data_IF_158599380819
#
_entry.id   IF_158599380819
#
_cell.length_a   1.000
_cell.length_b   1.000
_cell.length_c   1.000
_cell.angle_alpha   90.00
_cell.angle_beta   90.00
_cell.angle_gamma   90.00
#
_symmetry.space_group_name_H-M   'P 1'
#
loop_
_entity.id
_entity.type
_entity.pdbx_description
1 polymer ?
#
# COMPACT_ATOMS: atom_id res chain seq x y z
N UNK A 1 12.74 4.56 -13.68
CA UNK A 1 12.95 3.04 -13.36
C UNK A 1 12.82 3.07 -12.02
N UNK A 2 12.32 2.00 -11.67
CA UNK A 2 11.25 1.60 -10.60
C UNK A 2 12.72 0.81 -9.46
N UNK A 3 12.32 1.32 -8.09
CA UNK A 3 13.13 0.25 -7.28
C UNK A 3 13.51 -1.44 -7.67
N UNK A 4 11.97 -1.81 -7.74
CA UNK A 4 11.73 -2.97 -8.35
C UNK A 4 12.49 -3.55 -9.41
N UNK A 5 12.79 -2.52 -10.62
CA UNK A 5 12.88 -3.01 -11.68
C UNK A 5 14.77 -3.07 -11.86
N UNK A 6 15.16 -2.80 -10.81
CA UNK A 6 16.71 -2.74 -10.43
C UNK A 6 17.11 -3.78 -9.54
N UNK A 7 16.07 -4.45 -8.69
CA UNK A 7 15.99 -6.05 -8.09
C UNK A 7 16.06 -6.87 -9.07
N UNK A 8 15.14 -7.04 -9.91
CA UNK A 8 14.44 -7.87 -10.85
C UNK A 8 15.91 -7.94 -11.92
N UNK A 9 16.15 -6.94 -12.35
CA UNK A 9 17.32 -6.59 -13.45
C UNK A 9 18.37 -7.71 -12.43
N UNK A 10 18.96 -7.20 -11.31
CA UNK A 10 20.01 -7.88 -10.74
C UNK A 10 19.89 -9.06 -10.61
N UNK A 11 18.70 -9.87 -10.12
CA UNK A 11 18.30 -11.04 -10.04
C UNK A 11 18.57 -11.72 -11.66
N UNK A 12 18.16 -11.37 -12.48
CA UNK A 12 18.53 -11.65 -13.60
C UNK A 12 19.67 -12.26 -14.46
N UNK A 13 20.65 -10.74 -14.01
CA UNK A 13 21.89 -11.23 -14.58
C UNK A 13 22.71 -12.39 -13.70
N UNK A 14 22.17 -12.63 -12.17
CA UNK A 14 22.59 -13.79 -11.57
C UNK A 14 22.15 -15.06 -11.89
N UNK A 15 20.71 -15.23 -12.38
CA UNK A 15 19.71 -16.16 -12.97
C UNK A 15 20.99 -17.31 -13.30
N UNK A 16 21.60 -16.84 -13.98
CA UNK A 16 22.21 -18.07 -14.95
C UNK A 16 23.82 -18.88 -14.26
N UNK A 17 24.05 -18.25 -12.96
CA UNK A 17 25.07 -18.41 -11.78
C UNK A 17 24.16 -20.02 -10.76
N UNK A 18 22.66 -18.85 -10.53
CA UNK A 18 21.86 -19.99 -9.88
C UNK A 18 21.96 -21.16 -10.74
N UNK A 19 21.37 -21.00 -11.69
CA UNK A 19 20.92 -22.20 -12.54
C UNK A 19 22.05 -23.29 -12.43
N UNK A 20 23.38 -22.95 -12.86
CA UNK A 20 24.51 -23.62 -13.44
C UNK A 20 25.12 -24.62 -11.69
N UNK A 21 24.60 -23.56 -10.43
CA UNK A 21 25.18 -24.30 -9.31
C UNK A 21 24.05 -25.20 -8.94
N UNK A 22 23.10 -24.78 -9.05
CA UNK A 22 22.20 -25.98 -8.75
C UNK A 22 21.83 -27.21 -9.83
N UNK A 23 22.77 -26.89 -10.97
CA UNK A 23 22.87 -28.47 -12.56
C UNK A 23 23.89 -29.10 -11.50
N UNK A 24 25.21 -28.24 -11.38
CA UNK A 24 26.44 -29.07 -10.50
C UNK A 24 25.76 -29.60 -9.21
N UNK A 25 24.91 -29.42 -8.56
CA UNK A 25 24.00 -30.37 -7.39
C UNK A 25 24.51 -29.38 -6.08
N UNK A 26 25.09 -28.20 -6.31
CA UNK A 26 25.13 -27.15 -5.19
C UNK A 26 23.52 -26.82 -4.88
N UNK A 27 23.27 -26.54 -3.38
CA UNK A 27 22.44 -26.07 -2.33
C UNK A 27 22.77 -25.01 -1.92
N UNK A 28 21.11 -24.05 -1.95
CA UNK A 28 20.99 -22.93 -1.35
C UNK A 28 21.61 -22.60 -0.21
N UNK A 29 21.75 -23.76 1.08
CA UNK A 29 22.44 -23.55 2.22
C UNK A 29 23.62 -23.69 1.72
N UNK A 30 24.30 -24.07 0.96
CA UNK A 30 25.71 -23.98 0.84
C UNK A 30 26.46 -22.16 0.29
N UNK A 31 25.66 -22.12 -0.66
CA UNK A 31 25.81 -20.43 -0.58
C UNK A 31 25.69 -19.77 0.17
N UNK A 32 24.18 -19.85 1.17
CA UNK A 32 24.11 -18.79 1.89
C UNK A 32 25.44 -19.52 3.36
N UNK A 33 26.17 -20.61 3.79
CA UNK A 33 27.54 -20.80 4.35
C UNK A 33 28.96 -20.11 3.92
N UNK A 34 28.71 -20.62 2.94
CA UNK A 34 30.05 -19.92 2.51
C UNK A 34 30.11 -18.13 1.84
N UNK A 35 28.90 -17.81 2.05
CA UNK A 35 28.76 -16.12 2.33
C UNK A 35 28.89 -16.20 3.74
N UNK A 36 29.02 -16.46 4.59
CA UNK A 36 28.87 -16.29 6.03
C UNK A 36 30.48 -16.34 6.14
N UNK A 37 30.49 -17.40 5.78
CA UNK A 37 32.26 -17.92 5.80
C UNK A 37 33.53 -16.74 5.23
N UNK A 38 33.30 -16.18 4.27
CA UNK A 38 33.54 -15.03 3.21
C UNK A 38 33.38 -14.16 4.15
N UNK A 39 32.03 -13.16 4.90
CA UNK A 39 32.27 -12.86 5.63
C UNK A 39 33.32 -12.50 6.63
N UNK A 40 33.35 -13.75 7.46
CA UNK A 40 34.52 -14.08 8.69
C UNK A 40 35.86 -14.11 8.11
N UNK A 41 35.85 -14.38 6.77
CA UNK A 41 37.49 -14.45 6.52
C UNK A 41 37.87 -12.78 6.25
N UNK A 42 36.53 -12.16 5.52
CA UNK A 42 37.26 -10.76 5.42
C UNK A 42 36.83 -10.06 7.02
N UNK A 43 36.28 -10.15 7.77
CA UNK A 43 36.14 -9.98 9.15
C UNK A 43 37.55 -10.38 9.96
N UNK A 44 38.13 -11.08 9.26
CA UNK A 44 39.56 -11.47 10.29
C UNK A 44 40.89 -10.05 9.27
N UNK A 45 40.77 -10.36 8.10
CA UNK A 45 41.60 -9.68 6.93
C UNK A 45 41.48 -8.42 7.76
N UNK A 46 40.03 -7.82 7.80
CA UNK A 46 40.10 -6.26 8.13
C UNK A 46 40.59 -6.17 9.44
N UNK A 47 40.22 -7.16 10.59
CA UNK A 47 40.66 -6.69 11.80
C UNK A 47 42.27 -6.91 12.37
N UNK A 48 42.98 -7.60 11.59
CA UNK A 48 44.55 -7.83 11.57
C UNK A 48 45.38 -7.59 10.96
N UNK A 49 45.19 -7.34 9.47
CA UNK A 49 45.97 -7.39 8.48
C UNK A 49 45.99 -5.95 7.99
N UNK A 50 44.47 -5.38 7.75
CA UNK A 50 44.51 -3.70 7.18
C UNK A 50 45.23 -2.72 7.43
N UNK A 51 45.74 -2.82 8.52
CA UNK A 51 46.62 -1.65 8.99
C UNK A 51 48.49 -1.95 8.68
N UNK A 52 48.76 -2.89 7.97
CA UNK A 52 49.96 -3.39 7.93
C UNK A 52 49.73 -3.15 5.88
N UNK A 53 48.29 -3.62 5.96
CA UNK A 53 48.56 -3.11 4.05
C UNK A 53 46.99 -2.36 3.75
N UNK A 54 46.99 -1.26 3.55
CA UNK A 54 45.85 -0.44 2.95
C UNK A 54 44.96 -0.84 2.28
N UNK A 55 45.50 -1.59 0.91
CA UNK A 55 44.93 -1.78 0.20
C UNK A 55 43.71 -3.43 0.69
N UNK A 56 44.17 -3.94 1.46
CA UNK A 56 43.36 -4.90 2.04
C UNK A 56 41.63 -4.34 2.59
N UNK A 57 41.56 -2.92 2.67
CA UNK A 57 40.70 -2.06 2.90
C UNK A 57 39.27 -2.44 1.86
N UNK A 58 39.57 -2.63 0.50
CA UNK A 58 38.84 -2.44 -0.32
C UNK A 58 38.42 -4.11 -0.67
N UNK A 59 39.05 -5.00 0.41
CA UNK A 59 38.02 -6.34 0.47
C UNK A 59 36.88 -6.23 1.20
N UNK A 60 36.28 -5.26 2.03
CA UNK A 60 35.13 -4.93 2.75
C UNK A 60 33.95 -4.77 1.61
N UNK A 61 34.06 -3.59 0.76
CA UNK A 61 32.91 -3.46 -0.69
C UNK A 61 32.79 -4.71 -1.24
N UNK A 62 34.08 -5.20 -1.07
CA UNK A 62 34.03 -6.33 -2.47
C UNK A 62 33.35 -7.36 -2.00
N UNK A 63 33.43 -7.53 -0.45
CA UNK A 63 32.77 -9.08 0.20
C UNK A 63 31.61 -8.61 0.06
N UNK A 64 30.79 -7.47 0.86
CA UNK A 64 29.54 -6.87 0.78
C UNK A 64 28.94 -7.04 -0.32
N UNK A 65 29.37 -6.41 -1.95
CA UNK A 65 28.77 -7.05 -2.89
C UNK A 65 28.35 -8.22 -3.31
N UNK A 66 29.39 -8.83 -3.06
CA UNK A 66 29.50 -10.63 -3.49
C UNK A 66 28.04 -10.96 -2.29
N UNK A 67 28.63 -10.95 -1.07
CA UNK A 67 27.61 -11.43 -0.08
C UNK A 67 25.84 -11.09 -0.60
N UNK A 68 25.64 -9.80 -1.27
CA UNK A 68 24.57 -9.64 -1.53
C UNK A 68 24.30 -10.12 -2.71
N UNK A 69 25.01 -10.64 -3.85
CA UNK A 69 24.71 -11.62 -5.16
C UNK A 69 24.64 -12.80 -4.63
N UNK A 70 25.55 -13.31 -3.62
CA UNK A 70 25.16 -14.79 -2.88
C UNK A 70 23.76 -14.96 -2.21
N UNK A 71 23.44 -13.67 -1.52
CA UNK A 71 22.11 -13.69 -0.91
C UNK A 71 21.10 -13.76 -2.16
N UNK A 72 21.23 -13.45 -3.15
CA UNK A 72 20.22 -13.83 -3.99
C UNK A 72 19.92 -14.89 -4.97
N UNK A 73 21.34 -15.10 -5.10
CA UNK A 73 21.17 -16.92 -5.58
C UNK A 73 20.61 -17.98 -4.74
N UNK A 74 21.39 -17.79 -3.63
CA UNK A 74 21.05 -19.33 -2.81
C UNK A 74 19.37 -18.53 -2.60
N UNK A 75 18.40 -17.19 -2.75
CA UNK A 75 17.24 -16.65 -2.62
C UNK A 75 16.40 -17.61 -4.02
N UNK A 76 17.00 -17.68 -4.66
CA UNK A 76 16.76 -17.83 -6.48
C UNK A 76 16.56 -19.68 -6.46
N UNK A 77 17.61 -19.87 -6.21
CA UNK A 77 17.72 -21.46 -5.47
C UNK A 77 16.81 -21.97 -5.17
N UNK A 78 16.53 -21.22 -4.01
CA UNK A 78 15.46 -21.81 -3.01
C UNK A 78 13.89 -21.89 -4.04
N UNK A 79 13.46 -20.89 -4.95
CA UNK A 79 12.47 -20.57 -5.12
C UNK A 79 11.97 -21.27 -6.50
N UNK A 80 13.28 -21.18 -7.43
CA UNK A 80 13.04 -21.58 -8.63
C UNK A 80 13.83 -23.40 -8.78
N UNK A 81 14.57 -23.82 -7.97
CA UNK A 81 14.82 -24.85 -8.17
C UNK A 81 14.46 -26.09 -7.08
N UNK A 82 13.38 -25.76 -6.50
CA UNK A 82 12.94 -26.85 -5.42
C UNK A 82 13.97 -26.99 -4.16
N UNK A 83 14.63 -25.88 -3.76
CA UNK A 83 15.67 -26.12 -2.36
C UNK A 83 15.06 -25.02 -1.14
N UNK A 84 13.77 -24.64 -1.53
CA UNK A 84 13.49 -24.00 -0.04
C UNK A 84 13.13 -24.83 1.14
N UNK A 85 13.46 -24.75 2.39
CA UNK A 85 13.87 -26.06 3.50
C UNK A 85 14.00 -24.66 4.51
N UNK A 86 12.95 -25.11 5.82
CA UNK A 86 13.22 -24.53 6.93
C UNK A 86 14.55 -24.28 7.57
N UNK A 87 15.32 -25.36 7.58
CA UNK A 87 16.94 -24.68 7.57
C UNK A 87 17.49 -23.68 6.97
N UNK A 88 16.72 -23.65 5.66
CA UNK A 88 17.57 -22.57 4.77
C UNK A 88 16.88 -20.79 4.96
N UNK A 89 15.86 -21.01 5.46
CA UNK A 89 15.52 -19.47 6.36
C UNK A 89 16.08 -19.57 7.35
N UNK A 90 16.45 -20.32 8.65
CA UNK A 90 17.14 -19.72 9.76
C UNK A 90 18.38 -19.86 9.47
N UNK A 91 19.02 -20.43 8.24
CA UNK A 91 20.55 -20.02 7.62
C UNK A 91 20.76 -18.43 7.25
N UNK A 92 19.61 -17.94 6.65
CA UNK A 92 19.18 -16.91 5.50
C UNK A 92 19.73 -15.39 6.95
N UNK A 93 18.52 -15.58 7.99
CA UNK A 93 18.06 -14.85 8.77
C UNK A 93 19.64 -14.81 9.54
N UNK A 94 19.54 -15.70 10.52
CA UNK A 94 20.56 -15.98 11.63
C UNK A 94 22.22 -15.48 10.60
N UNK A 95 22.64 -16.48 9.43
CA UNK A 95 23.90 -15.96 9.12
C UNK A 95 23.83 -14.48 8.54
N UNK A 96 23.00 -14.11 8.15
CA UNK A 96 23.03 -12.78 7.59
C UNK A 96 23.52 -11.58 8.94
N UNK A 97 22.57 -12.00 9.82
CA UNK A 97 22.72 -11.25 11.54
C UNK A 97 24.48 -11.11 12.28
N UNK A 98 24.87 -12.65 12.09
CA UNK A 98 25.99 -13.00 12.31
C UNK A 98 27.07 -12.38 11.42
N UNK A 99 27.16 -12.45 9.76
CA UNK A 99 27.72 -11.41 9.10
C UNK A 99 27.82 -10.10 8.95
N UNK A 100 26.72 -9.25 9.47
CA UNK A 100 26.99 -8.17 9.40
C UNK A 100 27.82 -7.41 10.82
N UNK A 101 27.59 -8.72 12.13
CA UNK A 101 28.40 -8.19 13.33
C UNK A 101 29.61 -8.71 13.02
N UNK A 102 30.68 -9.59 12.44
CA UNK A 102 31.63 -9.79 12.47
C UNK A 102 32.06 -8.81 11.41
N UNK A 103 31.62 -8.22 10.40
CA UNK A 103 32.38 -6.95 9.60
C UNK A 103 32.06 -5.78 10.71
N UNK A 104 31.22 -5.63 11.02
CA UNK A 104 31.34 -4.56 12.16
C UNK A 104 32.18 -4.10 13.10
N UNK A 105 32.32 -5.58 13.43
CA UNK A 105 33.40 -6.62 14.63
C UNK A 105 34.79 -5.90 14.20
N UNK A 106 35.07 -6.38 13.05
CA UNK A 106 36.39 -6.21 12.50
C UNK A 106 36.94 -4.63 12.45
N UNK A 107 36.08 -3.94 12.91
CA UNK A 107 36.78 -2.08 13.05
C UNK A 107 37.01 -2.12 14.34
N UNK A 108 36.91 -2.65 15.32
CA UNK A 108 37.32 -2.43 16.58
C UNK A 108 39.11 -2.65 17.33
N UNK A 109 39.62 -3.07 16.51
CA UNK A 109 40.98 -2.65 16.71
C UNK A 109 41.60 -1.26 16.20
N UNK A 110 41.06 -1.02 15.02
CA UNK A 110 40.46 0.44 14.38
C UNK A 110 40.76 1.38 15.12
N UNK A 111 39.37 1.23 15.62
CA UNK A 111 38.68 1.93 16.72
C UNK A 111 38.37 2.24 18.36
N UNK A 112 39.58 2.12 18.58
CA UNK A 112 40.09 1.91 20.19
C UNK A 112 39.28 2.57 21.26
N UNK A 113 39.14 3.75 20.69
CA UNK A 113 38.89 5.05 21.46
C UNK A 113 37.31 5.34 21.51
N UNK A 114 36.88 4.71 20.79
CA UNK A 114 35.17 4.32 20.40
C UNK A 114 35.12 3.47 20.53
N UNK A 115 35.51 2.35 21.39
CA UNK A 115 34.81 0.88 21.61
C UNK A 115 33.71 0.32 22.01
N UNK A 116 33.14 1.65 23.00
CA UNK A 116 31.71 1.55 23.58
C UNK A 116 30.87 1.76 22.62
N UNK A 117 31.29 3.06 21.66
CA UNK A 117 30.29 3.82 20.83
C UNK A 117 29.90 2.39 19.90
N UNK A 118 30.90 2.22 19.50
CA UNK A 118 30.85 1.04 18.36
C UNK A 118 29.93 -0.52 19.11
N UNK A 119 30.10 -0.81 19.94
CA UNK A 119 29.56 -1.72 20.89
C UNK A 119 27.68 -1.29 20.94
N UNK A 120 27.84 -0.12 21.50
CA UNK A 120 26.24 0.50 20.90
C UNK A 120 25.53 0.16 19.61
N UNK A 121 26.42 1.00 18.91
CA UNK A 121 25.65 0.48 17.56
C UNK A 121 25.37 -1.31 17.05
N UNK A 122 26.59 -1.98 17.50
CA UNK A 122 26.33 -3.19 17.15
C UNK A 122 25.09 -3.97 17.92
N UNK A 123 24.74 -3.62 19.24
CA UNK A 123 23.51 -3.73 20.12
C UNK A 123 21.89 -3.38 19.60
N UNK A 124 22.31 -2.39 18.92
CA UNK A 124 20.76 -1.34 18.35
C UNK A 124 20.80 -2.17 17.24
N UNK A 125 21.74 -2.64 16.16
CA UNK A 125 21.87 -3.22 15.06
C UNK A 125 20.89 -4.58 15.34
N UNK A 126 21.45 -5.27 16.38
CA UNK A 126 20.69 -6.65 16.69
C UNK A 126 19.39 -6.50 16.96
N UNK A 127 18.98 -5.36 17.47
CA UNK A 127 17.67 -4.86 18.46
C UNK A 127 16.88 -4.44 16.94
N UNK A 128 17.35 -4.11 15.82
CA UNK A 128 16.53 -3.93 14.83
C UNK A 128 16.07 -5.45 13.97
N UNK A 129 17.22 -5.86 13.94
CA UNK A 129 17.14 -7.23 13.10
C UNK A 129 16.05 -8.29 14.08
N UNK A 130 15.94 -8.66 15.21
CA UNK A 130 14.99 -9.16 16.33
C UNK A 130 13.86 -8.10 15.66
N UNK A 131 13.34 -7.10 16.24
CA UNK A 131 12.47 -6.89 15.64
C UNK A 131 12.17 -6.97 14.46
N UNK A 132 12.42 -7.02 13.46
CA UNK A 132 12.24 -7.24 11.83
C UNK A 132 12.18 -8.93 12.12
N UNK A 133 12.33 -9.74 12.53
CA UNK A 133 12.24 -11.02 12.66
C UNK A 133 10.87 -11.86 13.70
N UNK A 134 10.34 -10.88 14.36
CA UNK A 134 9.57 -11.07 15.62
C UNK A 134 8.41 -10.39 14.87
N UNK A 135 8.67 -9.65 13.99
CA UNK A 135 7.03 -9.10 13.35
C UNK A 135 6.83 -9.89 12.13
N UNK A 136 7.60 -10.50 11.36
CA UNK A 136 6.96 -11.46 10.65
C UNK A 136 6.24 -13.15 11.39
N UNK A 137 6.34 -13.34 12.33
CA UNK A 137 5.89 -14.38 13.28
C UNK A 137 4.41 -12.79 13.56
N UNK A 138 4.69 -11.95 14.22
CA UNK A 138 3.19 -11.22 15.02
C UNK A 138 2.52 -10.84 13.56
N UNK A 139 2.69 -10.28 12.36
CA UNK A 139 1.40 -9.78 11.91
C UNK A 139 2.21 -10.29 10.21
N UNK A 140 2.67 -10.93 9.98
CA UNK A 140 3.04 -12.57 8.78
C UNK A 140 3.67 -11.42 7.35
N UNK A 141 4.96 -10.20 7.94
CA UNK A 141 5.59 -9.53 7.22
C UNK A 141 6.67 -8.95 7.85
N UNK A 142 7.67 -9.17 7.49
CA UNK A 142 8.41 -8.76 8.18
C UNK A 142 9.22 -6.85 7.90
N UNK A 143 9.44 -6.15 8.82
CA UNK A 143 9.39 -5.61 9.33
C UNK A 143 10.52 -4.32 8.66
N UNK A 144 10.84 -4.05 7.93
CA UNK A 144 11.91 -3.30 7.21
C UNK A 144 11.90 -1.74 7.53
N UNK A 145 11.10 -1.14 7.85
CA UNK A 145 10.89 0.37 7.91
C UNK A 145 12.23 0.93 8.67
N UNK A 146 12.87 2.35 8.28
CA UNK A 146 13.84 3.01 8.91
C UNK A 146 15.10 3.53 8.12
N UNK A 147 15.60 4.54 8.30
CA UNK A 147 16.35 5.13 7.60
C UNK A 147 17.85 4.54 7.86
N UNK A 148 17.65 3.57 9.01
CA UNK A 148 19.38 2.77 8.35
C UNK A 148 19.11 0.85 8.73
N UNK A 149 18.44 0.71 7.57
CA UNK A 149 18.19 -0.79 7.53
C UNK A 149 19.50 -1.61 6.98
N UNK A 150 19.47 -2.67 7.32
CA UNK A 150 20.60 -3.69 6.48
C UNK A 150 21.45 -3.19 5.55
N UNK A 151 20.57 -3.04 4.27
CA UNK A 151 21.25 -2.30 3.03
C UNK A 151 22.21 -1.24 3.25
N UNK A 152 21.01 -0.20 4.04
CA UNK A 152 21.59 1.36 4.39
C UNK A 152 23.25 0.88 5.19
N UNK A 153 23.36 -0.15 6.18
CA UNK A 153 24.43 -0.43 6.99
C UNK A 153 25.83 -0.62 6.07
N UNK A 154 25.08 -1.84 5.25
CA UNK A 154 25.98 -2.92 4.24
C UNK A 154 26.62 -1.60 3.37
N UNK A 155 26.12 -0.39 3.06
CA UNK A 155 26.33 0.68 1.92
C UNK A 155 27.87 1.62 3.24
N UNK A 156 26.98 1.94 4.07
CA UNK A 156 28.09 2.55 4.98
C UNK A 156 29.33 2.14 5.36
N UNK A 157 29.29 0.65 5.64
CA UNK A 157 30.40 -0.08 6.00
C UNK A 157 31.08 0.02 4.70
N UNK A 158 30.75 -0.36 3.34
CA UNK A 158 31.31 -0.27 2.15
C UNK A 158 32.21 0.93 2.10
N UNK A 159 31.53 2.29 2.37
CA UNK A 159 32.38 3.57 1.87
C UNK A 159 33.43 3.74 3.03
N UNK A 160 33.37 3.22 4.41
CA UNK A 160 33.92 3.23 5.28
C UNK A 160 35.35 2.46 4.39
N UNK A 161 35.08 1.21 3.86
CA UNK A 161 36.25 0.65 3.02
C UNK A 161 37.37 1.58 2.14
N UNK A 162 35.98 2.11 1.05
CA UNK A 162 36.54 2.65 0.33
C UNK A 162 37.26 3.70 0.46
N UNK A 163 36.69 4.89 1.60
CA UNK A 163 37.72 5.69 2.20
C UNK A 163 39.01 5.21 2.83
N UNK A 164 38.73 4.38 3.89
CA UNK A 164 40.47 4.00 4.70
C UNK A 164 41.26 3.51 3.69
N UNK A 165 40.57 2.71 2.72
CA UNK A 165 41.91 1.92 1.62
C UNK A 165 42.22 3.02 0.89
N UNK A 166 41.42 4.23 0.50
CA UNK A 166 42.16 5.58 -0.64
C UNK A 166 43.00 6.06 0.66
N UNK A 167 43.10 6.14 2.18
CA UNK A 167 44.29 6.53 2.81
C UNK A 167 43.66 7.38 3.68
N UNK A 168 42.07 7.85 3.66
CA UNK A 168 41.52 8.88 4.58
C UNK A 168 40.85 8.27 6.41
N UNK A 169 41.75 8.89 6.83
CA UNK A 169 41.17 8.64 8.67
C UNK A 169 40.34 8.93 9.09
N UNK A 170 39.07 8.10 9.12
CA UNK A 170 37.94 8.51 9.99
C UNK A 170 38.16 8.41 11.21
N UNK A 171 38.78 8.19 12.19
CA UNK A 171 39.18 8.98 13.51
C UNK A 171 38.84 10.09 13.78
N UNK A 172 38.86 11.02 13.22
CA UNK A 172 38.42 12.39 14.03
C UNK A 172 37.02 12.84 13.56
N UNK A 173 36.45 11.53 12.64
CA UNK A 173 34.72 12.32 12.61
C UNK A 173 34.28 11.28 13.23
N UNK A 174 34.67 9.52 13.80
CA UNK A 174 34.06 8.52 14.42
C UNK A 174 32.89 8.93 15.32
N UNK A 175 33.37 9.59 16.26
CA UNK A 175 32.55 10.35 17.32
C UNK A 175 30.71 10.91 16.86
N UNK A 176 30.96 11.35 15.59
CA UNK A 176 30.13 11.85 15.18
C UNK A 176 29.08 10.74 14.15
N UNK A 177 30.06 10.06 13.82
CA UNK A 177 29.30 8.48 12.64
C UNK A 177 28.49 7.93 13.65
N UNK A 178 29.29 7.78 14.62
CA UNK A 178 28.56 6.96 15.48
C UNK A 178 27.07 7.54 16.70
N UNK A 179 27.14 8.50 17.01
CA UNK A 179 26.14 9.38 17.07
C UNK A 179 25.45 8.95 16.02
N UNK A 180 25.89 9.36 15.14
CA UNK A 180 24.44 9.61 13.79
C UNK A 180 23.79 8.31 13.65
N UNK A 181 24.99 6.64 13.41
CA UNK A 181 24.30 5.97 13.48
C UNK A 181 23.63 5.22 14.55
N UNK A 182 23.74 5.69 15.56
CA UNK A 182 22.89 5.51 17.29
C UNK A 182 21.09 6.08 16.71
N UNK A 183 21.19 7.60 16.42
CA UNK A 183 20.12 8.03 16.01
C UNK A 183 19.03 7.50 15.29
N UNK A 184 20.06 6.89 13.98
CA UNK A 184 19.14 6.35 12.74
C UNK A 184 18.79 4.72 13.18
N UNK A 185 19.70 4.07 14.01
CA UNK A 185 18.54 2.77 14.49
C UNK A 185 18.40 3.09 15.34
N UNK A 186 17.84 4.08 16.52
CA UNK A 186 16.43 4.25 17.41
C UNK A 186 15.31 4.40 16.67
N UNK A 187 15.77 5.69 15.32
CA UNK A 187 14.65 5.66 14.69
C UNK A 187 14.01 4.15 13.98
N UNK A 188 14.94 3.84 13.07
CA UNK A 188 14.96 2.53 12.74
C UNK A 188 13.57 1.52 13.56
N UNK A 189 14.27 1.01 14.89
CA UNK A 189 13.86 0.52 15.72
C UNK A 189 11.82 0.98 15.84
N UNK A 190 11.81 2.52 16.00
CA UNK A 190 11.08 3.00 15.99
C UNK A 190 9.52 3.01 15.55
N UNK A 191 10.27 3.11 13.84
CA UNK A 191 9.08 2.75 12.60
C UNK A 191 9.39 1.52 12.14
N UNK A 192 9.85 0.43 13.23
CA UNK A 192 9.30 -1.11 12.52
C UNK A 192 8.43 -1.33 13.50
N UNK A 193 8.33 -0.46 15.18
CA UNK A 193 7.54 -0.78 16.00
C UNK A 193 6.25 -0.62 15.75
N UNK A 194 6.45 1.09 15.60
CA UNK A 194 5.22 1.42 14.59
C UNK A 194 4.01 0.91 13.84
N UNK A 195 5.26 0.47 12.48
CA UNK A 195 4.80 -0.55 11.39
C UNK A 195 3.80 -1.95 12.05
N UNK A 196 4.50 -2.87 12.85
CA UNK A 196 3.96 -3.81 13.88
C UNK A 196 2.85 -3.30 14.82
N UNK A 197 2.48 -2.04 15.14
CA UNK A 197 1.54 -1.66 15.77
C UNK A 197 0.54 -1.26 15.11
N UNK A 198 0.59 -0.87 13.65
CA UNK A 198 -0.57 -0.65 12.83
C UNK A 198 -1.37 -1.83 12.19
N UNK A 199 -0.18 -2.88 11.87
CA UNK A 199 -0.56 -4.44 11.19
C UNK A 199 -1.28 -4.92 12.35
N UNK A 200 -0.83 -5.01 13.49
CA UNK A 200 -1.48 -5.54 14.42
C UNK A 200 -3.21 -5.28 15.07
N UNK A 201 -3.06 -3.65 14.79
CA UNK A 201 -4.41 -3.11 15.15
C UNK A 201 -5.41 -3.38 13.84
N UNK A 202 -5.11 -3.27 12.68
CA UNK A 202 -5.90 -3.93 11.37
C UNK A 202 -6.13 -5.47 11.30
N UNK A 203 -5.01 -6.06 11.60
CA UNK A 203 -5.36 -7.56 11.67
C UNK A 203 -6.45 -8.40 12.89
N UNK A 204 -6.51 -7.22 14.13
CA UNK A 204 -7.43 -7.45 15.14
C UNK A 204 -9.37 -7.02 14.50
N UNK A 205 -9.22 -5.57 13.94
CA UNK A 205 -10.48 -5.16 12.90
C UNK A 205 -10.75 -5.97 12.25
N UNK A 206 -10.23 -6.61 11.09
CA UNK A 206 -10.56 -7.56 10.34
C UNK A 206 -11.18 -8.80 10.87
N UNK A 207 -10.36 -9.55 11.65
CA UNK A 207 -11.20 -10.32 12.44
C UNK A 207 -13.04 -9.81 12.68
N UNK A 208 -12.73 -8.80 13.73
CA UNK A 208 -14.01 -8.71 14.69
C UNK A 208 -14.85 -8.28 13.35
N UNK A 209 -14.54 -7.49 12.63
CA UNK A 209 -15.31 -7.44 11.48
C UNK A 209 -15.64 -8.60 10.54
N UNK A 210 -15.27 -9.58 10.53
CA UNK A 210 -15.18 -11.19 9.55
C UNK A 210 -16.47 -11.99 10.34
N UNK A 211 -16.22 -11.32 12.02
CA UNK A 211 -16.98 -11.93 12.97
C UNK A 211 -18.75 -11.71 12.60
N UNK A 212 -18.90 -10.90 12.59
CA UNK A 212 -19.69 -9.60 12.43
C UNK A 212 -20.38 -9.75 10.89
N UNK A 213 -20.15 -10.09 10.13
CA UNK A 213 -20.06 -10.12 8.50
C UNK A 213 -20.86 -11.82 8.91
N UNK A 214 -19.87 -13.09 9.38
CA UNK A 214 -20.50 -14.14 9.36
C UNK A 214 -21.73 -14.33 10.56
N UNK A 215 -22.03 -13.43 11.37
CA UNK A 215 -23.20 -13.46 12.42
C UNK A 215 -24.52 -12.89 11.37
N UNK A 216 -23.97 -11.92 10.82
CA UNK A 216 -25.05 -10.93 9.90
C UNK A 216 -25.65 -12.01 8.85
N UNK A 217 -24.61 -12.44 8.22
CA UNK A 217 -25.21 -13.27 7.03
C UNK A 217 -25.33 -15.03 7.44
N UNK A 218 -25.69 -15.19 8.59
CA UNK A 218 -26.14 -16.20 9.06
C UNK A 218 -27.26 -15.78 9.86
N UNK A 219 -27.79 -14.51 10.15
CA UNK A 219 -29.25 -14.13 10.50
C UNK A 219 -29.97 -13.52 9.32
N UNK A 220 -29.04 -13.10 8.16
CA UNK A 220 -30.11 -13.05 6.91
C UNK A 220 -30.16 -14.37 6.08
N UNK A 221 -29.26 -15.15 5.91
CA UNK A 221 -29.78 -16.44 5.17
C UNK A 221 -31.19 -17.02 5.37
N UNK A 222 -31.86 -16.68 6.77
CA UNK A 222 -32.93 -17.13 7.48
C UNK A 222 -34.42 -16.13 7.11
N UNK A 223 -33.94 -14.67 6.47
CA UNK A 223 -35.24 -14.01 6.29
C UNK A 223 -35.65 -14.70 4.77
N UNK A 224 -36.61 -14.45 4.71
CA UNK A 224 -37.30 -14.87 3.31
C UNK A 224 -36.51 -13.28 2.49
N UNK A 225 -36.30 -13.53 1.17
CA UNK A 225 -35.78 -12.48 0.49
C UNK A 225 -36.90 -11.82 0.34
N UNK A 226 -36.69 -10.60 0.56
CA UNK A 226 -37.84 -9.63 0.04
C UNK A 226 -37.78 -9.17 -1.39
N UNK A 227 -38.76 -8.83 -2.06
CA UNK A 227 -38.80 -8.26 -3.27
C UNK A 227 -38.57 -7.10 -3.56
N UNK A 228 -37.39 -7.16 -4.52
CA UNK A 228 -36.89 -6.53 -4.99
C UNK A 228 -37.29 -5.57 -6.38
N UNK A 229 -37.97 -4.06 -6.39
CA UNK A 229 -38.18 -3.83 -7.41
C UNK A 229 -36.98 -2.66 -7.78
N UNK A 230 -36.50 -3.23 -8.53
CA UNK A 230 -35.18 -2.07 -9.41
C UNK A 230 -36.16 -1.30 -10.68
N UNK A 231 -35.91 -0.06 -10.34
CA UNK A 231 -36.30 0.98 -11.31
C UNK A 231 -35.06 2.04 -11.87
N UNK A 232 -35.13 2.65 -13.05
CA UNK A 232 -33.95 3.25 -13.18
C UNK A 232 -35.11 4.45 -13.69
N UNK A 233 -34.71 6.11 -14.06
CA UNK A 233 -35.19 6.82 -13.59
C UNK A 233 -33.92 8.11 -14.55
N UNK A 234 -34.42 9.35 -14.52
CA UNK A 234 -33.98 10.51 -14.97
C UNK A 234 -34.53 11.82 -14.47
N UNK A 235 -33.47 12.60 -13.89
CA UNK A 235 -33.99 14.33 -13.88
C UNK A 235 -33.02 15.09 -14.56
N UNK A 236 -33.18 16.34 -14.23
CA UNK A 236 -32.29 17.39 -15.06
C UNK A 236 -31.73 17.95 -13.86
N UNK A 237 -30.48 17.87 -13.82
CA UNK A 237 -30.23 19.10 -13.29
C UNK A 237 -30.22 20.67 -13.44
N UNK A 238 -29.17 21.20 -12.08
CA UNK A 238 -29.98 23.07 -12.43
C UNK A 238 -29.36 23.50 -13.91
N UNK A 239 -28.35 23.08 -14.45
CA UNK A 239 -27.89 23.44 -16.20
C UNK A 239 -28.65 22.77 -16.92
N UNK A 240 -29.27 22.06 -16.42
CA UNK A 240 -30.19 21.06 -17.40
C UNK A 240 -29.66 19.80 -18.07
N UNK A 241 -28.66 19.74 -17.67
CA UNK A 241 -28.04 17.87 -17.65
C UNK A 241 -29.19 17.08 -17.48
N UNK A 242 -29.12 16.12 -18.55
CA UNK A 242 -29.55 15.05 -17.87
C UNK A 242 -28.81 13.88 -16.74
N UNK A 243 -29.51 13.88 -15.99
CA UNK A 243 -28.83 12.96 -14.97
C UNK A 243 -29.70 11.73 -14.62
N UNK A 244 -28.73 10.39 -14.48
CA UNK A 244 -29.24 9.11 -14.76
C UNK A 244 -29.80 8.94 -12.96
N UNK A 245 -30.73 8.37 -12.40
CA UNK A 245 -30.35 7.38 -11.53
C UNK A 245 -30.87 6.08 -11.04
N UNK A 246 -30.89 5.46 -10.15
CA UNK A 246 -31.54 3.99 -10.28
C UNK A 246 -31.99 3.73 -8.66
N UNK A 247 -32.65 3.19 -8.47
CA UNK A 247 -33.01 2.70 -7.37
C UNK A 247 -33.92 1.64 -6.82
N UNK A 248 -33.64 0.84 -5.70
CA UNK A 248 -33.93 -0.24 -5.11
C UNK A 248 -34.63 -0.43 -4.23
N UNK A 249 -36.06 -0.76 -4.05
CA UNK A 249 -37.02 -0.66 -3.08
C UNK A 249 -37.39 -2.23 -2.79
N UNK A 250 -37.83 -2.02 -1.45
CA UNK A 250 -38.40 -3.51 -0.59
C UNK A 250 -39.91 -2.80 -0.40
N UNK A 251 -40.06 -1.87 -0.65
CA UNK A 251 -41.51 -1.20 -0.41
C UNK A 251 -42.00 -0.33 -1.35
N UNK A 252 -43.58 0.23 -1.89
CA UNK A 252 -43.83 0.60 -2.73
C UNK A 252 -43.59 1.97 -2.33
N UNK A 253 -43.27 2.93 -3.02
CA UNK A 253 -42.99 4.38 -2.57
C UNK A 253 -44.15 5.04 -2.53
N UNK A 254 -46.17 4.53 -2.41
CA UNK A 254 -46.48 5.11 -1.77
C UNK A 254 -46.86 4.82 0.23
N UNK A 255 -46.32 3.62 0.04
CA UNK A 255 -46.26 2.82 1.03
C UNK A 255 -45.04 3.72 2.00
N UNK A 256 -43.81 3.76 1.29
CA UNK A 256 -42.81 4.99 1.66
C UNK A 256 -43.29 6.17 2.35
N UNK A 257 -43.72 6.98 0.98
CA UNK A 257 -44.81 8.73 1.94
C UNK A 257 -45.33 8.45 3.02
N UNK A 258 -46.17 7.35 2.77
CA UNK A 258 -46.68 7.57 4.43
C UNK A 258 -46.06 6.63 6.07
N UNK A 259 -44.98 6.82 5.94
CA UNK A 259 -44.18 6.36 6.67
C UNK A 259 -43.17 6.84 6.74
N UNK A 260 -42.84 8.30 6.11
CA UNK A 260 -41.65 8.80 5.58
C UNK A 260 -40.75 9.10 6.81
N UNK A 261 -41.24 9.90 7.76
CA UNK A 261 -40.33 9.97 9.15
C UNK A 261 -39.65 8.56 9.23
N UNK A 262 -40.16 7.58 9.32
CA UNK A 262 -39.53 6.18 9.56
C UNK A 262 -38.81 5.88 9.07
N UNK A 263 -38.78 5.95 7.77
CA UNK A 263 -38.28 5.07 6.42
C UNK A 263 -37.08 5.43 6.28
N UNK A 264 -35.92 4.63 6.32
CA UNK A 264 -34.33 4.86 6.11
C UNK A 264 -33.98 4.72 5.24
N UNK A 265 -33.50 5.37 4.06
CA UNK A 265 -33.27 5.28 3.13
C UNK A 265 -31.72 5.59 3.15
N UNK A 266 -31.07 4.88 2.17
CA UNK A 266 -29.59 4.79 2.22
C UNK A 266 -29.35 5.14 0.27
N UNK A 267 -28.37 6.27 0.55
CA UNK A 267 -27.99 7.09 -0.73
C UNK A 267 -26.34 6.51 -1.39
N UNK A 268 -26.32 5.87 -2.54
CA UNK A 268 -25.27 5.16 -2.83
C UNK A 268 -24.65 6.54 -3.57
N UNK A 269 -23.05 6.59 -3.29
CA UNK A 269 -22.32 7.06 -4.30
C UNK A 269 -21.33 6.33 -4.86
N UNK A 270 -21.22 6.11 -6.48
CA UNK A 270 -19.76 5.11 -6.71
C UNK A 270 -18.64 5.78 -7.44
N UNK A 271 -17.71 5.29 -7.38
CA UNK A 271 -15.96 5.67 -7.80
C UNK A 271 -16.32 6.22 -8.82
N UNK A 272 -15.24 7.31 -9.16
CA UNK A 272 -14.93 7.91 -10.54
C UNK A 272 -14.72 6.54 -11.61
N UNK A 273 -14.87 7.10 -12.56
CA UNK A 273 -15.39 6.24 -13.52
C UNK A 273 -16.33 5.41 -13.80
N UNK A 274 -17.01 4.76 -13.08
CA UNK A 274 -18.13 4.00 -12.66
C UNK A 274 -19.50 4.64 -12.68
N UNK A 275 -20.40 3.70 -12.60
CA UNK A 275 -22.02 4.31 -12.33
C UNK A 275 -22.79 3.38 -11.62
N UNK A 276 -23.54 3.81 -10.78
CA UNK A 276 -25.21 3.08 -10.01
C UNK A 276 -24.70 1.71 -10.20
N UNK A 277 -24.95 1.15 -11.55
CA UNK A 277 -25.43 -0.49 -11.55
C UNK A 277 -24.37 -0.88 -10.78
N UNK A 278 -23.26 -0.73 -10.89
CA UNK A 278 -22.07 -1.80 -10.13
C UNK A 278 -22.45 -1.53 -8.87
N UNK A 279 -23.45 -1.12 -8.12
CA UNK A 279 -23.28 -0.77 -6.71
C UNK A 279 -24.73 -2.01 -6.30
N UNK A 280 -25.62 -2.59 -7.52
CA UNK A 280 -26.51 -3.46 -7.30
C UNK A 280 -26.11 -4.26 -6.22
N UNK A 281 -24.99 -4.99 -6.26
CA UNK A 281 -25.26 -6.19 -4.65
C UNK A 281 -25.09 -5.34 -3.47
N UNK A 282 -24.35 -4.62 -2.97
CA UNK A 282 -24.93 -3.43 -2.20
C UNK A 282 -26.53 -3.06 -1.70
N UNK A 283 -26.89 -2.36 -3.08
CA UNK A 283 -28.07 -2.07 -2.54
C UNK A 283 -28.89 -3.09 -2.17
N UNK A 284 -29.45 -4.22 -2.92
CA UNK A 284 -29.61 -5.54 -2.34
C UNK A 284 -29.40 -5.71 -1.13
N UNK A 285 -27.99 -5.82 -0.53
CA UNK A 285 -28.23 -5.80 0.99
C UNK A 285 -28.74 -4.93 1.52
N UNK A 286 -28.52 -3.90 1.61
CA UNK A 286 -29.71 -2.71 2.41
C UNK A 286 -31.28 -3.07 1.74
N UNK A 287 -31.78 -3.33 0.93
CA UNK A 287 -32.69 -3.95 1.03
C UNK A 287 -33.49 -4.76 1.78
N UNK A 288 -32.06 -5.92 1.50
CA UNK A 288 -32.64 -6.98 2.12
C UNK A 288 -32.61 -6.63 4.12
N UNK A 289 -32.04 -5.49 4.56
CA UNK A 289 -31.66 -5.18 5.96
C UNK A 289 -33.08 -4.31 6.41
N UNK A 290 -33.50 -4.16 5.17
CA UNK A 290 -34.67 -2.87 5.53
C UNK A 290 -35.17 -1.93 4.76
N UNK A 291 -33.89 -1.25 4.65
CA UNK A 291 -33.34 0.01 3.87
C UNK A 291 -34.04 0.40 2.72
N UNK A 292 -34.31 1.27 2.28
CA UNK A 292 -34.76 1.85 0.47
C UNK A 292 -33.57 2.56 -0.13
N UNK A 293 -33.15 2.22 -1.10
CA UNK A 293 -31.52 2.19 -1.60
C UNK A 293 -32.34 3.37 -3.11
N UNK A 294 -31.31 4.34 -3.14
CA UNK A 294 -31.25 5.06 -4.22
C UNK A 294 -29.29 5.05 -4.81
N UNK A 295 -29.26 5.69 -6.08
CA UNK A 295 -28.01 5.25 -6.56
C UNK A 295 -28.08 6.14 -7.60
N UNK A 296 -27.25 7.67 -7.98
CA UNK A 296 -27.22 8.01 -9.35
C UNK A 296 -26.04 7.90 -9.76
N UNK A 297 -26.03 7.93 -11.32
CA UNK A 297 -24.62 8.55 -12.36
C UNK A 297 -23.86 10.07 -12.13
N UNK A 298 -22.96 10.16 -10.87
CA UNK A 298 -22.38 11.11 -10.91
C UNK A 298 -22.48 12.34 -12.60
N UNK A 299 -22.20 13.33 -12.80
CA UNK A 299 -21.84 14.04 -14.43
C UNK A 299 -20.82 13.21 -14.88
N UNK A 300 -20.92 13.08 -16.42
CA UNK A 300 -19.81 12.50 -17.00
C UNK A 300 -19.94 11.12 -16.94
N UNK A 301 -20.94 10.76 -16.01
CA UNK A 301 -20.30 8.81 -15.80
C UNK A 301 -21.38 8.20 -16.08
N UNK A 302 -21.49 6.89 -16.02
CA UNK A 302 -22.66 5.83 -16.27
C UNK A 302 -22.92 6.36 -17.79
N UNK A 303 -25.02 6.67 -17.41
CA UNK A 303 -25.46 7.33 -18.15
C UNK A 303 -26.07 8.47 -18.04
N UNK A 304 -25.33 9.54 -17.49
CA UNK A 304 -25.74 10.50 -16.94
C UNK A 304 -25.11 11.36 -18.21
N UNK A 305 -25.42 12.28 -18.83
CA UNK A 305 -25.15 13.79 -19.30
C UNK A 305 -23.81 14.17 -18.86
N UNK A 306 -23.65 15.27 -19.80
CA UNK A 306 -22.28 16.25 -19.87
C UNK A 306 -21.15 15.22 -20.44
N UNK A 307 -19.81 16.02 -20.45
CA UNK A 307 -18.49 15.43 -21.32
C UNK A 307 -18.33 13.96 -20.23
N UNK A 308 -17.19 13.10 -21.05
CA UNK A 308 -17.06 12.06 -20.19
C UNK A 308 -16.14 12.57 -19.48
N UNK A 309 -16.48 12.05 -17.74
CA UNK A 309 -15.53 12.20 -16.92
C UNK A 309 -14.91 13.27 -16.49
N UNK A 310 -15.73 14.59 -17.20
CA UNK A 310 -15.45 16.11 -17.25
C UNK A 310 -16.48 16.30 -16.37
N UNK A 311 -16.06 17.38 -15.26
CA UNK A 311 -17.08 18.43 -14.91
C UNK A 311 -16.16 20.19 -14.56
N UNK A 312 -16.74 20.93 -15.23
CA UNK A 312 -15.89 22.48 -15.48
C UNK A 312 -15.36 22.50 -13.79
N UNK A 313 -16.33 22.48 -12.52
CA UNK A 313 -15.68 22.33 -11.48
C UNK A 313 -16.05 21.58 -10.65
N UNK A 314 -15.17 20.95 -9.53
CA UNK A 314 -15.69 20.53 -8.06
C UNK A 314 -17.46 20.80 -7.83
N UNK A 315 -17.31 22.20 -7.42
CA UNK A 315 -18.52 22.42 -6.98
C UNK A 315 -19.83 22.24 -8.04
N UNK A 316 -19.48 21.46 -9.24
CA UNK A 316 -20.86 21.34 -10.19
C UNK A 316 -21.73 19.80 -9.71
N UNK A 317 -20.34 18.88 -9.23
CA UNK A 317 -20.77 17.62 -9.10
C UNK A 317 -20.92 17.70 -7.50
N UNK A 318 -20.87 18.42 -6.41
CA UNK A 318 -21.77 18.77 -5.28
C UNK A 318 -22.97 19.38 -5.50
N UNK A 319 -23.44 20.55 -6.05
CA UNK A 319 -24.61 20.99 -6.53
C UNK A 319 -25.55 19.63 -7.28
N UNK A 320 -24.97 19.03 -7.80
CA UNK A 320 -25.67 18.05 -8.76
C UNK A 320 -26.13 16.70 -7.54
N UNK A 321 -25.51 16.51 -6.41
CA UNK A 321 -25.80 15.58 -5.27
C UNK A 321 -26.51 16.09 -4.33
N UNK A 322 -26.86 17.48 -4.09
CA UNK A 322 -27.89 18.46 -3.68
C UNK A 322 -29.10 18.29 -4.10
N UNK A 323 -29.38 18.02 -5.44
CA UNK A 323 -30.35 18.37 -6.66
C UNK A 323 -31.07 16.99 -6.48
N UNK A 324 -30.06 15.44 -6.41
CA UNK A 324 -30.39 14.84 -6.23
C UNK A 324 -30.82 13.79 -5.16
N UNK A 325 -30.22 14.59 -3.92
CA UNK A 325 -31.11 14.67 -2.29
C UNK A 325 -32.84 15.01 -2.16
N UNK A 326 -32.40 16.15 -3.37
CA UNK A 326 -34.19 16.69 -3.50
C UNK A 326 -34.94 15.90 -4.11
N UNK A 327 -34.55 15.46 -5.26
CA UNK A 327 -35.52 14.31 -6.35
C UNK A 327 -35.83 13.22 -5.13
N UNK A 328 -34.96 12.63 -4.61
CA UNK A 328 -34.84 11.16 -3.47
C UNK A 328 -35.91 11.25 -2.49
N UNK A 329 -35.92 12.84 -1.97
CA UNK A 329 -36.96 13.37 -0.67
C UNK A 329 -38.29 13.65 -1.21
N UNK A 330 -38.28 15.11 -2.78
CA UNK A 330 -39.55 14.66 -3.38
C UNK A 330 -40.06 13.72 -3.68
N UNK A 331 -39.35 12.66 -4.00
CA UNK A 331 -40.18 10.92 -4.60
C UNK A 331 -40.74 10.52 -3.80
N UNK A 332 -39.94 10.85 -2.17
CA UNK A 332 -40.28 9.49 -0.93
C UNK A 332 -40.57 10.32 0.39
N UNK A 333 -40.97 11.50 0.17
CA UNK A 333 -41.63 12.67 1.37
C UNK A 333 -40.27 12.40 2.38
N UNK A 334 -39.03 11.93 2.42
CA UNK A 334 -38.21 11.56 3.60
C UNK A 334 -37.93 12.83 4.09
N UNK A 335 -36.92 12.66 5.21
CA UNK A 335 -36.09 14.28 5.85
C UNK A 335 -34.90 13.62 5.76
N UNK A 336 -34.05 14.42 6.14
CA UNK A 336 -32.42 14.47 6.03
C UNK A 336 -32.15 13.01 6.93
N UNK A 337 -32.63 13.29 8.36
CA UNK A 337 -32.33 12.75 9.45
C UNK A 337 -32.83 10.91 9.62
N UNK A 338 -33.32 10.87 8.31
CA UNK A 338 -33.41 9.23 7.62
C UNK A 338 -32.65 8.78 6.61
N UNK A 339 -31.30 10.15 5.90
CA UNK A 339 -30.42 9.52 4.95
C UNK A 339 -29.03 9.06 6.01
N UNK A 340 -28.92 8.20 5.19
CA UNK A 340 -28.02 7.54 4.96
C UNK A 340 -26.38 7.49 3.71
N UNK A 341 -25.66 8.20 3.77
CA UNK A 341 -24.79 8.28 2.46
C UNK A 341 -23.83 7.10 2.29
N UNK A 342 -23.55 6.09 1.65
CA UNK A 342 -22.47 5.28 1.69
C UNK A 342 -21.73 5.58 0.08
N UNK A 343 -20.56 6.55 0.47
CA UNK A 343 -19.55 6.56 -0.74
C UNK A 343 -18.54 6.24 -1.07
N UNK A 344 -17.78 6.07 -2.28
CA UNK A 344 -16.64 5.41 -2.25
C UNK A 344 -15.74 6.28 -3.18
N UNK A 345 -14.03 6.95 -2.54
CA UNK A 345 -13.18 7.45 -3.74
C UNK A 345 -13.67 8.58 -3.90
N UNK A 346 -14.06 8.84 -4.96
CA UNK A 346 -14.18 9.91 -5.58
C UNK A 346 -15.99 10.36 -4.87
N UNK A 347 -16.69 9.40 -5.09
CA UNK A 347 -18.08 9.89 -4.54
C UNK A 347 -18.12 10.11 -3.14
N UNK A 348 -16.97 9.53 -2.29
CA UNK A 348 -16.93 9.80 -0.70
C UNK A 348 -16.04 11.64 -1.05
N UNK A 349 -15.65 12.24 -1.81
CA UNK A 349 -15.26 13.38 -1.64
C UNK A 349 -16.25 14.43 -1.84
N UNK A 350 -17.41 13.87 -2.89
CA UNK A 350 -18.62 14.25 -3.60
C UNK A 350 -19.15 14.96 -1.55
N UNK A 351 -19.68 13.74 -1.45
CA UNK A 351 -20.38 13.31 -0.05
C UNK A 351 -20.18 14.43 0.80
N UNK A 352 -18.54 14.37 1.52
CA UNK A 352 -18.12 15.46 2.53
C UNK A 352 -17.97 16.67 1.84
N UNK A 353 -17.55 16.74 0.66
CA UNK A 353 -17.86 18.71 0.49
C UNK A 353 -19.56 19.00 0.19
N UNK A 354 -20.65 18.36 0.03
CA UNK A 354 -21.76 18.09 0.17
C UNK A 354 -22.15 18.75 2.01
N UNK A 355 -22.03 17.79 2.42
CA UNK A 355 -21.97 17.73 3.75
C UNK A 355 -21.43 19.64 4.43
N UNK A 356 -20.12 19.39 4.27
CA UNK A 356 -19.24 20.31 4.40
C UNK A 356 -19.87 21.82 3.71
N UNK A 357 -20.80 21.84 2.91
CA UNK A 357 -20.85 23.35 2.13
C UNK A 357 -22.82 23.27 2.25
N UNK A 358 -23.42 22.05 2.68
CA UNK A 358 -24.75 22.54 2.74
C UNK A 358 -25.31 21.97 4.26
N UNK A 359 -24.32 21.71 4.95
CA UNK A 359 -24.68 21.02 5.89
C UNK A 359 -25.85 20.65 6.34
N UNK A 360 -26.33 19.14 5.63
CA UNK A 360 -27.69 19.17 6.08
C UNK A 360 -27.52 17.32 7.40
N UNK A 361 -28.76 17.43 7.91
CA UNK A 361 -28.77 17.14 8.75
C UNK A 361 -29.43 15.37 8.48
N UNK A 362 -28.41 14.97 7.96
CA UNK A 362 -28.17 13.43 7.54
C UNK A 362 -27.68 12.73 9.03
N UNK A 363 -28.28 11.43 9.16
CA UNK A 363 -28.11 10.59 9.41
C UNK A 363 -26.94 10.04 9.81
N UNK A 364 -25.70 10.11 8.76
CA UNK A 364 -25.00 9.72 9.00
C UNK A 364 -23.95 9.12 7.56
N UNK A 365 -22.38 8.88 7.61
CA UNK A 365 -22.03 8.85 6.62
C UNK A 365 -21.19 7.62 6.62
N UNK A 366 -21.17 6.51 5.55
CA UNK A 366 -19.91 5.71 5.45
C UNK A 366 -19.25 6.21 4.40
N UNK A 367 -17.63 6.06 4.62
CA UNK A 367 -17.10 6.76 3.42
C UNK A 367 -15.42 5.49 3.36
N UNK A 368 -15.81 4.49 1.99
CA UNK A 368 -15.08 4.08 1.69
C UNK A 368 -14.38 4.55 0.92
N UNK A 369 -12.58 4.35 1.38
CA UNK A 369 -11.31 4.54 0.88
C UNK A 369 -11.76 6.28 0.04
N UNK A 370 -11.56 7.34 0.95
CA UNK A 370 -12.07 8.64 0.56
C UNK A 370 -10.64 9.12 0.05
N UNK A 371 -10.96 10.04 -1.38
CA UNK A 371 -9.53 10.57 -1.81
C UNK A 371 -9.13 11.64 -1.67
N UNK A 372 -8.99 12.09 -0.24
CA UNK A 372 -8.80 13.58 0.49
C UNK A 372 -7.03 13.72 -0.01
N UNK A 373 -6.36 12.71 -0.47
CA UNK A 373 -5.40 13.01 -1.03
C UNK A 373 -4.51 12.06 -2.09
N UNK A 374 -4.37 12.73 -2.89
CA UNK A 374 -3.58 11.35 -4.02
C UNK A 374 -2.28 11.71 -4.21
N UNK A 375 -1.53 10.73 -3.62
CA UNK A 375 -0.29 10.60 -3.57
C UNK A 375 0.66 10.49 -4.99
N UNK A 376 1.30 11.36 -5.55
CA UNK A 376 1.58 11.23 -6.84
C UNK A 376 2.73 10.75 -6.40
N UNK A 377 3.78 9.79 -7.00
CA UNK A 377 5.24 9.02 -6.77
C UNK A 377 6.32 9.58 -7.50
N UNK A 378 6.24 10.70 -8.55
CA UNK A 378 6.58 11.00 -9.59
C UNK A 378 7.26 12.31 -8.99
N UNK A 379 8.39 12.61 -9.19
CA UNK A 379 9.35 13.78 -8.55
C UNK A 379 8.62 14.93 -10.10
N UNK A 380 8.34 16.49 -9.53
CA UNK A 380 8.06 17.14 -10.80
C UNK A 380 6.47 16.82 -11.37
N UNK A 381 5.54 16.28 -11.47
CA UNK A 381 4.59 15.50 -12.17
C UNK A 381 3.70 16.62 -11.38
N UNK A 382 3.56 17.21 -10.53
CA UNK A 382 2.50 18.14 -10.25
C UNK A 382 2.71 20.00 -10.89
N UNK A 383 3.61 20.21 -10.92
CA UNK A 383 4.68 21.00 -11.60
C UNK A 383 4.62 20.67 -13.12
N UNK A 384 4.68 19.75 -13.68
CA UNK A 384 5.00 19.28 -15.13
C UNK A 384 3.24 19.65 -15.40
N UNK A 385 2.15 18.63 -14.85
CA UNK A 385 0.74 18.66 -15.23
C UNK A 385 0.21 20.36 -15.21
N UNK A 386 0.77 21.23 -13.96
CA UNK A 386 0.18 22.60 -13.98
C UNK A 386 0.47 22.94 -15.60
N UNK A 387 1.76 23.10 -16.14
CA UNK A 387 2.56 23.81 -17.15
C UNK A 387 1.98 23.12 -18.63
N UNK A 388 1.62 21.92 -18.26
CA UNK A 388 1.46 21.18 -19.48
C UNK A 388 -0.44 21.64 -19.71
N UNK A 389 -0.84 21.61 -18.71
CA UNK A 389 -2.71 21.87 -19.09
C UNK A 389 -2.51 23.62 -18.89
N UNK A 390 -1.98 24.69 -18.29
CA UNK A 390 -1.53 26.32 -19.13
C UNK A 390 -1.33 26.56 -20.44
N UNK A 391 -0.37 25.21 -20.91
CA UNK A 391 -0.25 25.20 -22.61
C UNK A 391 -1.01 24.19 -23.34
N UNK A 392 -2.16 24.16 -23.26
CA UNK A 392 -3.25 23.27 -24.04
C UNK A 392 -2.05 21.79 -23.85
N UNK A 393 -1.45 21.23 -24.23
CA UNK A 393 -0.73 20.01 -24.63
C UNK A 393 -1.43 18.38 -24.01
N UNK A 394 -2.05 18.78 -22.80
CA UNK A 394 -2.72 17.80 -22.03
C UNK A 394 -4.37 18.49 -21.60
N UNK A 395 -5.19 18.06 -22.04
CA UNK A 395 -6.36 17.95 -21.80
C UNK A 395 -6.98 17.43 -20.54
N UNK A 396 -6.35 16.09 -21.13
CA UNK A 396 -6.71 15.05 -20.53
C UNK A 396 -5.69 13.92 -19.74
N UNK A 397 -5.71 13.37 -18.56
CA UNK A 397 -5.37 11.96 -17.88
C UNK A 397 -5.46 11.12 -17.56
N UNK A 398 -4.95 9.98 -18.36
CA UNK A 398 -5.28 8.85 -18.60
C UNK A 398 -5.48 8.07 -16.76
N UNK A 399 -6.49 7.36 -16.52
CA UNK A 399 -6.71 6.81 -15.28
C UNK A 399 -5.90 6.04 -15.18
N UNK A 400 -5.43 5.91 -13.81
CA UNK A 400 -4.21 5.54 -12.94
C UNK A 400 -5.06 3.67 -12.44
N UNK A 401 -6.07 4.15 -12.15
CA UNK A 401 -7.26 3.21 -11.90
C UNK A 401 -7.59 1.95 -12.88
N UNK A 402 -6.58 0.60 -12.32
CA UNK A 402 -6.93 -0.65 -13.26
C UNK A 402 -7.64 -1.51 -12.17
N UNK A 403 -8.66 -2.42 -12.90
CA UNK A 403 -9.25 -3.61 -12.23
C UNK A 403 -8.49 -4.47 -11.08
N UNK A 404 -7.28 -4.81 -11.99
CA UNK A 404 -6.12 -5.00 -11.11
C UNK A 404 -5.48 -4.66 -9.51
N UNK A 405 -5.89 -3.35 -9.67
CA UNK A 405 -5.40 -2.56 -8.08
C UNK A 405 -7.03 -2.64 -7.54
N UNK A 406 -8.11 -2.57 -7.96
CA UNK A 406 -9.06 -2.80 -7.30
C UNK A 406 -9.83 -3.95 -6.24
N UNK A 407 -9.20 -5.49 -7.04
CA UNK A 407 -10.06 -7.00 -6.60
C UNK A 407 -8.51 -7.65 -6.71
N UNK A 408 -8.74 -8.66 -5.73
CA UNK A 408 -7.83 -9.35 -6.40
C UNK A 408 -8.54 -10.74 -7.56
N UNK A 409 -10.18 -10.87 -6.87
CA UNK A 409 -10.82 -11.35 -8.22
C UNK A 409 -10.94 -11.15 -9.18
N UNK A 410 -10.26 -12.17 -10.22
CA UNK A 410 -9.92 -12.41 -11.72
C UNK A 410 -11.55 -12.01 -12.14
N UNK A 411 -12.84 -12.47 -11.81
CA UNK A 411 -14.32 -12.09 -12.60
C UNK A 411 -14.31 -10.98 -12.34
N UNK A 412 -14.27 -10.43 -11.54
CA UNK A 412 -14.91 -9.28 -11.09
C UNK A 412 -13.66 -8.44 -11.48
N UNK A 413 -12.49 -8.58 -11.75
CA UNK A 413 -11.60 -7.66 -12.56
C UNK A 413 -12.07 -7.59 -14.29
N UNK A 414 -12.34 -9.03 -15.05
CA UNK A 414 -12.49 -9.23 -16.20
C UNK A 414 -14.27 -8.45 -16.19
N UNK A 415 -15.28 -8.47 -15.66
CA UNK A 415 -16.71 -7.47 -15.42
C UNK A 415 -16.52 -6.27 -15.19
N UNK A 416 -15.10 -5.50 -14.65
CA UNK A 416 -15.23 -4.07 -14.54
C UNK A 416 -14.57 -3.58 -16.20
N UNK A 417 -13.23 -4.91 -16.26
CA UNK A 417 -13.22 -4.29 -17.81
C UNK A 417 -13.60 -4.24 -19.02
N UNK A 418 -14.19 -5.20 -19.19
CA UNK A 418 -15.49 -5.30 -20.01
C UNK A 418 -16.78 -4.03 -20.33
N UNK A 419 -16.83 -3.72 -19.06
CA UNK A 419 -18.14 -2.69 -19.02
C UNK A 419 -17.68 -1.81 -19.82
N UNK A 420 -19.23 -1.25 -20.83
CA UNK A 420 -18.93 -0.09 -21.89
C UNK A 420 -19.23 1.01 -20.58
N UNK A 421 -19.95 1.30 -19.74
CA UNK A 421 -20.15 2.42 -19.20
C UNK A 421 -19.37 2.63 -18.07
N UNK A 422 -17.80 2.04 -17.64
CA UNK A 422 -16.76 2.68 -17.41
C UNK A 422 -15.65 2.82 -18.33
N UNK A 423 -15.54 4.04 -17.43
CA UNK A 423 -14.33 5.25 -18.63
C UNK A 423 -12.79 4.56 -18.57
N UNK A 424 -11.82 4.66 -19.38
CA UNK A 424 -10.24 4.72 -19.08
C UNK A 424 -9.26 5.91 -19.19
N UNK A 425 -10.60 7.45 -19.18
CA UNK A 425 -9.74 8.24 -19.12
C UNK A 425 -10.25 9.30 -18.31
N UNK A 426 -9.43 10.47 -17.87
CA UNK A 426 -9.89 11.35 -17.03
C UNK A 426 -9.53 12.76 -17.73
#
# INVERSE_FOLDING_TARGET
>A
MSIYQLKSQFQNQLRPISDELAKQGFTANQVTVSAIALSGATAYVIAYQADKTPALWYSLPINLFIRMAMNAIDGMMAKEHGQASTLGVWLNEVGDIVSDRVLIASLSPHLRQHRTALQSVQRLTLTTEIVAVISQQMVNQRANQGPLGKSDRAFELGVIGVLTGAGFSLLPYARYIFLANQLLLIKTIINRLQFIATQYWHQQHQEAVQRLLIAYTLENAMKTPTKIEETINCFNSYDGTAMFYRYWLGKSIDDIKANAEKEKIVVLLHRGHEHSGRLTELAHAFVQAGYQVFAWDARGNGRSGGERDDAENFAQLVRDLDEFIGVVKAQTGTIDAQLLLVASSLGAVIATSWVHDYAPTVRGMILGTPAFAIRLYVPFAMPALKVARKLGIMSRVSSYVKAKVLTHDDAAQQAYNEDPLISSSI
#
